data_IF_843438799418
#
_entry.id   IF_843438799418
#
_cell.length_a   1.000
_cell.length_b   1.000
_cell.length_c   1.000
_cell.angle_alpha   90.00
_cell.angle_beta   90.00
_cell.angle_gamma   90.00
#
_symmetry.space_group_name_H-M   'P 1'
#
loop_
_entity.id
_entity.type
_entity.pdbx_description
1 polymer ?
#
# COMPACT_ATOMS: atom_id res chain seq x y z
N UNK A 1 15.07 1.56 -14.69
CA UNK A 1 15.02 2.30 -15.00
C UNK A 1 14.94 3.57 -13.87
N UNK A 2 14.94 4.37 -14.36
CA UNK A 2 14.74 5.52 -12.92
C UNK A 2 14.15 5.03 -11.87
N UNK A 3 13.95 5.27 -10.86
CA UNK A 3 13.70 4.94 -9.71
C UNK A 3 12.19 6.04 -8.94
N UNK A 4 11.19 5.49 -10.26
CA UNK A 4 10.17 6.44 -10.25
C UNK A 4 8.86 6.03 -9.84
N UNK A 5 8.58 6.44 -8.51
CA UNK A 5 7.27 6.63 -7.62
C UNK A 5 6.32 6.77 -8.60
N UNK A 6 5.19 5.81 -8.66
CA UNK A 6 4.04 6.40 -9.13
C UNK A 6 2.95 6.57 -8.19
N UNK A 7 2.47 8.06 -8.69
CA UNK A 7 1.44 8.70 -7.48
C UNK A 7 0.41 8.79 -8.31
N UNK A 8 -1.09 7.97 -8.26
CA UNK A 8 -2.09 7.93 -8.85
C UNK A 8 -3.04 8.23 -7.87
N UNK A 9 -4.32 9.31 -8.24
CA UNK A 9 -4.87 9.92 -7.20
C UNK A 9 -6.58 10.48 -7.79
N UNK A 10 -8.07 10.17 -7.35
CA UNK A 10 -8.51 10.66 -7.80
C UNK A 10 -9.50 11.60 -6.40
N UNK A 11 -10.39 12.85 -6.86
CA UNK A 11 -10.97 12.83 -5.45
C UNK A 11 -10.29 14.02 -4.41
N UNK A 12 -9.07 13.91 -4.45
CA UNK A 12 -7.82 14.46 -3.06
C UNK A 12 -7.95 15.89 -3.59
N UNK A 13 -7.70 17.12 -2.67
CA UNK A 13 -7.25 18.67 -3.19
C UNK A 13 -6.18 18.46 -3.37
N UNK A 14 -5.80 19.74 -4.44
CA UNK A 14 -4.55 20.49 -4.93
C UNK A 14 -3.45 20.23 -3.75
N UNK A 15 -3.72 21.03 -2.51
CA UNK A 15 -2.93 20.95 -1.35
C UNK A 15 -2.02 19.83 -0.98
N UNK A 16 -3.48 18.48 -0.91
CA UNK A 16 -3.12 17.11 -0.76
C UNK A 16 -1.74 16.04 -1.42
N UNK A 17 -2.60 16.62 -2.74
CA UNK A 17 -1.49 16.51 -3.98
C UNK A 17 -0.20 16.78 -4.19
N UNK A 18 0.38 18.03 -3.67
CA UNK A 18 1.28 18.64 -3.34
C UNK A 18 1.99 18.16 -2.41
N UNK A 19 1.62 18.22 -1.25
CA UNK A 19 2.10 17.45 -0.33
C UNK A 19 2.69 15.99 -0.42
N UNK A 20 2.18 15.23 -1.24
CA UNK A 20 2.10 13.88 -1.58
C UNK A 20 3.57 13.84 -2.64
N UNK A 21 3.08 14.69 -3.52
CA UNK A 21 4.27 15.08 -4.55
C UNK A 21 5.76 15.48 -3.82
N UNK A 22 5.53 16.49 -3.27
CA UNK A 22 6.90 17.29 -2.82
C UNK A 22 7.61 16.54 -1.88
N UNK A 23 7.07 15.32 -1.12
CA UNK A 23 7.32 14.15 -0.24
C UNK A 23 7.94 13.17 -1.12
N UNK A 24 7.43 12.33 -1.63
CA UNK A 24 8.00 11.65 -2.60
C UNK A 24 9.21 12.05 -3.79
N UNK A 25 9.55 13.18 -4.39
CA UNK A 25 10.05 13.75 -5.04
C UNK A 25 11.70 14.50 -4.23
N UNK A 26 11.85 13.94 -2.83
CA UNK A 26 13.05 13.87 -2.56
C UNK A 26 13.80 12.92 -2.63
N UNK A 27 12.91 12.00 -2.54
CA UNK A 27 13.87 10.93 -3.00
C UNK A 27 13.64 9.95 -4.05
N UNK A 28 12.73 10.39 -4.71
CA UNK A 28 12.47 9.49 -5.98
C UNK A 28 12.02 10.47 -7.24
N UNK A 29 12.05 10.06 -8.58
CA UNK A 29 11.52 10.65 -9.70
C UNK A 29 9.60 10.48 -9.33
N UNK A 30 8.75 11.39 -9.52
CA UNK A 30 7.40 10.69 -9.40
C UNK A 30 6.80 11.25 -10.70
N UNK A 31 5.65 9.84 -11.36
CA UNK A 31 4.82 10.03 -12.29
C UNK A 31 3.66 10.21 -11.41
N UNK A 32 3.18 11.17 -11.35
CA UNK A 32 1.75 11.76 -11.42
C UNK A 32 0.79 11.65 -11.95
N UNK A 33 -0.54 11.37 -11.63
CA UNK A 33 -1.19 11.14 -12.18
C UNK A 33 -3.15 11.26 -11.65
N UNK A 34 -3.59 11.73 -12.61
CA UNK A 34 -5.08 12.02 -12.07
C UNK A 34 -6.06 10.63 -12.84
N UNK A 35 -6.73 10.39 -12.09
CA UNK A 35 -7.64 9.10 -12.63
C UNK A 35 -9.03 9.13 -12.60
N UNK A 36 -9.75 8.63 -13.54
CA UNK A 36 -11.45 9.00 -13.31
C UNK A 36 -12.31 8.26 -11.87
N UNK A 37 -12.70 8.65 -11.11
CA UNK A 37 -13.64 7.93 -10.12
C UNK A 37 -14.05 6.17 -11.02
N UNK A 38 -13.37 5.50 -10.32
CA UNK A 38 -13.86 3.64 -10.81
C UNK A 38 -14.92 3.27 -10.04
N UNK A 39 -15.37 3.50 -8.55
CA UNK A 39 -16.43 3.31 -7.67
C UNK A 39 -17.03 4.08 -7.07
N UNK A 40 -18.05 4.16 -7.17
CA UNK A 40 -18.86 5.12 -6.55
C UNK A 40 -19.43 5.03 -4.65
N UNK A 41 -18.89 3.48 -4.32
CA UNK A 41 -19.07 3.87 -3.24
C UNK A 41 -17.70 4.35 -2.10
N UNK A 42 -17.00 4.72 -2.95
CA UNK A 42 -15.47 5.80 -3.00
C UNK A 42 -14.83 6.81 -3.92
N UNK A 43 -15.64 7.81 -3.21
CA UNK A 43 -14.86 9.32 -3.91
C UNK A 43 -13.93 9.95 -3.86
N UNK A 44 -12.47 8.77 -3.21
CA UNK A 44 -11.13 9.30 -3.18
C UNK A 44 -10.51 8.14 -3.30
N UNK A 45 -9.40 8.54 -4.01
CA UNK A 45 -8.31 7.19 -4.13
C UNK A 45 -7.15 8.41 -4.37
N UNK A 46 -6.38 6.86 -3.33
CA UNK A 46 -5.16 7.00 -3.12
C UNK A 46 -3.85 6.34 -3.62
N UNK A 47 -3.39 5.90 -4.90
CA UNK A 47 -1.75 4.82 -5.02
C UNK A 47 -1.09 5.79 -4.97
N UNK A 48 0.22 4.93 -3.94
CA UNK A 48 1.39 5.15 -4.05
C UNK A 48 2.44 3.91 -4.31
N UNK A 49 3.18 4.02 -5.52
CA UNK A 49 3.86 2.90 -5.46
C UNK A 49 5.35 3.27 -5.22
N UNK A 50 5.97 2.77 -4.67
CA UNK A 50 7.27 2.98 -4.43
C UNK A 50 8.28 2.28 -5.14
N UNK A 51 9.39 2.61 -6.16
CA UNK A 51 10.14 1.93 -6.79
C UNK A 51 11.32 0.99 -6.08
N UNK A 52 11.03 1.03 -4.66
CA UNK A 52 11.78 0.28 -3.74
C UNK A 52 11.35 -0.90 -2.86
N UNK A 53 12.22 -2.12 -2.28
CA UNK A 53 11.67 -2.94 -1.54
C UNK A 53 11.11 -2.98 -0.35
N UNK A 54 10.22 -3.23 -0.26
CA UNK A 54 9.89 -3.29 1.44
C UNK A 54 10.21 -3.55 2.35
N UNK A 55 10.71 -2.93 3.60
CA UNK A 55 11.97 -3.47 4.83
C UNK A 55 12.26 -2.07 5.52
N UNK A 56 13.40 -2.40 6.23
CA UNK A 56 13.76 -1.53 6.97
C UNK A 56 14.70 -0.40 6.11
N UNK A 57 15.33 -0.94 5.44
CA UNK A 57 16.37 -0.20 4.73
C UNK A 57 15.31 0.96 3.45
N UNK A 58 14.42 0.46 3.15
CA UNK A 58 12.97 1.51 2.65
C UNK A 58 13.23 2.54 3.58
N UNK A 59 12.49 2.09 4.94
CA UNK A 59 11.97 3.14 6.00
C UNK A 59 13.53 4.06 6.43
N UNK A 60 14.42 3.83 6.36
CA UNK A 60 15.52 4.62 6.69
C UNK A 60 16.05 5.28 5.71
N UNK A 61 15.63 4.86 4.67
CA UNK A 61 15.85 6.02 3.00
C UNK A 61 15.21 6.82 2.62
N UNK A 62 14.15 6.48 2.76
CA UNK A 62 12.92 7.04 3.06
C UNK A 62 12.74 8.74 4.13
N UNK A 63 13.42 8.05 5.20
CA UNK A 63 12.79 9.05 6.00
C UNK A 63 11.44 8.59 7.12
N UNK A 64 11.69 8.26 8.33
CA UNK A 64 10.81 8.25 9.16
C UNK A 64 9.56 9.69 8.90
N UNK A 65 10.30 10.76 8.76
CA UNK A 65 9.25 12.46 8.93
C UNK A 65 8.63 12.16 7.71
N UNK A 66 9.11 11.60 6.22
CA UNK A 66 8.42 11.73 4.93
C UNK A 66 7.14 10.57 4.99
N UNK A 67 7.13 9.56 5.72
CA UNK A 67 6.53 8.27 6.14
C UNK A 67 5.33 8.66 6.81
N UNK A 68 5.42 9.26 7.79
CA UNK A 68 4.60 10.17 8.78
C UNK A 68 4.03 11.12 8.26
N UNK A 69 4.45 12.34 7.29
CA UNK A 69 3.55 13.29 6.35
C UNK A 69 3.07 12.63 5.53
N UNK A 70 3.56 11.53 4.55
CA UNK A 70 2.40 11.22 4.18
C UNK A 70 1.20 9.92 4.60
N UNK A 71 1.45 9.20 5.53
CA UNK A 71 0.24 8.81 6.32
C UNK A 71 -0.72 9.92 6.87
N UNK A 72 -0.25 11.28 7.80
CA UNK A 72 -0.43 12.11 8.03
C UNK A 72 -2.02 12.57 7.12
N UNK A 73 -1.45 13.24 5.56
CA UNK A 73 -2.03 13.51 4.71
C UNK A 73 -3.09 12.52 4.25
N UNK A 74 -3.07 11.15 4.33
CA UNK A 74 -3.63 9.93 3.90
C UNK A 74 -4.74 9.57 5.45
N UNK A 75 -4.50 10.21 5.97
CA UNK A 75 -5.58 10.23 7.82
C UNK A 75 -6.42 11.34 7.16
N UNK A 76 -5.69 12.05 6.93
CA UNK A 76 -6.42 14.01 6.79
C UNK A 76 -7.38 13.65 5.98
N UNK A 77 -7.43 13.04 4.43
CA UNK A 77 -8.30 13.00 3.54
C UNK A 77 -9.53 11.68 4.33
N UNK A 78 -8.86 10.62 4.63
CA UNK A 78 -10.03 10.03 5.44
C UNK A 78 -11.56 10.57 6.00
N UNK A 79 -10.25 11.04 7.17
CA UNK A 79 -11.55 11.72 8.26
C UNK A 79 -12.62 12.30 7.63
N UNK A 80 -11.59 13.72 6.30
CA UNK A 80 -12.61 14.23 5.83
C UNK A 80 -14.01 14.06 5.08
N UNK A 81 -13.88 12.39 4.41
CA UNK A 81 -14.36 12.09 3.55
C UNK A 81 -15.77 10.70 4.35
N UNK A 82 -15.25 10.98 5.69
CA UNK A 82 -16.13 9.99 7.06
C UNK A 82 -16.56 8.76 6.00
N UNK A 83 -17.84 8.27 5.85
CA UNK A 83 -18.70 7.49 5.14
C UNK A 83 -18.07 6.88 3.62
N UNK A 84 -18.21 8.19 2.79
CA UNK A 84 -17.70 7.95 1.69
C UNK A 84 -16.32 7.38 1.27
N UNK A 85 -15.80 7.05 2.37
CA UNK A 85 -14.63 6.37 1.94
C UNK A 85 -13.02 6.58 1.24
N UNK A 86 -11.99 6.26 1.11
CA UNK A 86 -10.38 6.54 0.70
C UNK A 86 -10.13 5.32 0.02
N UNK A 87 -10.14 4.98 -1.22
CA UNK A 87 -9.57 3.56 -1.36
C UNK A 87 -7.93 4.24 -1.57
N UNK A 88 -6.92 3.28 -0.72
CA UNK A 88 -5.55 3.60 -0.61
C UNK A 88 -4.70 2.41 -0.82
N UNK A 89 -3.93 2.21 -1.38
CA UNK A 89 -3.08 1.57 -2.15
C UNK A 89 -1.29 1.66 -1.96
N UNK A 90 -0.93 0.67 -1.17
CA UNK A 90 0.19 1.49 -0.73
C UNK A 90 1.35 -0.11 -1.59
N UNK A 91 1.94 0.20 -1.86
CA UNK A 91 2.75 -1.20 -3.02
C UNK A 91 4.27 -0.26 -3.10
N UNK A 92 5.28 -1.44 -3.24
CA UNK A 92 6.60 -1.88 -3.17
C UNK A 92 7.20 -2.59 -4.04
N UNK A 93 8.13 -2.07 -5.07
CA UNK A 93 8.76 -3.27 -5.72
C UNK A 93 9.62 -4.65 -5.43
N UNK A 94 8.84 -5.00 -4.43
CA UNK A 94 9.70 -6.30 -3.83
C UNK A 94 9.86 -6.23 -2.39
N UNK A 95 10.03 -7.39 -1.62
CA UNK A 95 10.77 -6.98 0.07
C UNK A 95 12.03 -7.85 0.19
N UNK A 96 12.49 -7.69 1.04
CA UNK A 96 13.99 -7.85 1.38
C UNK A 96 14.53 -8.42 -0.11
N UNK A 97 15.01 -9.36 -0.60
CA UNK A 97 16.06 -9.87 -1.83
C UNK A 97 15.24 -10.24 -3.19
N UNK A 98 13.50 -10.31 -2.37
CA UNK A 98 12.50 -10.90 -3.12
C UNK A 98 12.24 -9.62 -4.50
N UNK A 99 12.33 -9.78 -5.04
CA UNK A 99 11.43 -8.90 -6.44
C UNK A 99 10.00 -9.40 -6.96
N UNK A 100 9.66 -9.63 -5.83
CA UNK A 100 7.92 -9.58 -5.47
C UNK A 100 6.94 -8.56 -5.15
N UNK A 101 6.58 -8.00 -5.90
CA UNK A 101 5.83 -6.79 -5.55
C UNK A 101 4.76 -6.99 -4.38
N UNK A 102 4.54 -6.27 -3.39
CA UNK A 102 3.77 -6.08 -2.19
C UNK A 102 3.07 -5.06 -2.82
N UNK A 103 1.53 -5.40 -1.93
CA UNK A 103 0.96 -4.27 -2.27
C UNK A 103 -0.40 -4.30 -0.84
N UNK A 104 -0.13 -3.18 -0.46
CA UNK A 104 -1.23 -3.07 1.09
C UNK A 104 -2.69 -2.33 0.81
N UNK A 105 -3.71 -2.73 0.20
CA UNK A 105 -5.15 -2.48 -0.15
C UNK A 105 -5.33 -1.87 1.09
N UNK A 106 -6.32 -1.01 1.45
CA UNK A 106 -6.84 -0.19 2.72
C UNK A 106 -8.20 0.77 2.01
N UNK A 107 -9.20 0.19 2.44
CA UNK A 107 -10.45 0.49 1.74
C UNK A 107 -11.43 0.60 3.34
N UNK A 108 -11.55 0.26 4.21
CA UNK A 108 -12.05 -0.02 5.47
C UNK A 108 -12.58 1.61 5.64
N UNK A 109 -14.16 1.82 5.86
CA UNK A 109 -14.77 2.85 6.30
C UNK A 109 -14.65 3.39 7.45
N UNK A 110 -14.14 2.33 8.49
CA UNK A 110 -14.11 2.78 9.89
C UNK A 110 -13.15 3.84 9.88
N UNK A 111 -12.88 4.97 11.07
CA UNK A 111 -11.59 6.02 10.73
C UNK A 111 -11.01 5.31 11.76
N UNK A 112 -11.27 4.54 12.66
CA UNK A 112 -10.10 3.84 14.64
C UNK A 112 -9.30 2.94 13.15
N UNK A 113 -10.26 2.00 12.13
CA UNK A 113 -9.76 0.68 11.10
C UNK A 113 -8.72 1.13 10.62
N UNK A 114 -9.00 2.35 9.80
CA UNK A 114 -8.23 2.91 8.21
C UNK A 114 -7.08 3.43 9.60
N UNK A 115 -7.38 4.05 10.25
CA UNK A 115 -6.41 5.02 10.89
C UNK A 115 -4.84 3.50 11.40
N UNK A 116 -5.73 2.65 11.77
CA UNK A 116 -4.61 1.89 12.19
C UNK A 116 -4.19 0.53 11.04
N UNK A 117 -4.63 0.83 9.82
CA UNK A 117 -4.80 0.00 8.91
C UNK A 117 -3.30 0.82 8.66
N UNK A 118 -3.05 2.11 8.57
CA UNK A 118 -2.13 2.66 7.64
C UNK A 118 -0.86 2.49 8.52
N UNK A 119 -1.19 2.55 9.55
CA UNK A 119 0.14 3.07 11.13
C UNK A 119 0.60 1.34 11.23
N UNK A 120 -0.20 0.54 10.76
CA UNK A 120 0.61 -0.69 11.06
C UNK A 120 1.56 -0.99 9.73
N UNK A 121 1.84 -0.88 8.44
CA UNK A 121 2.10 -0.92 7.61
C UNK A 121 3.70 -0.71 8.11
N UNK A 122 4.10 0.14 8.45
CA UNK A 122 5.76 0.05 8.77
C UNK A 122 5.77 -1.27 9.79
N UNK A 123 5.44 -1.48 10.99
CA UNK A 123 5.65 -2.86 11.87
C UNK A 123 5.41 -4.19 11.09
N UNK A 124 5.01 -4.26 9.72
CA UNK A 124 4.79 -4.99 9.04
C UNK A 124 5.90 -5.72 8.50
N UNK A 125 7.29 -5.07 9.13
CA UNK A 125 8.54 -5.20 8.59
C UNK A 125 9.63 -6.05 8.59
N UNK A 126 9.07 -6.76 10.37
CA UNK A 126 9.40 -8.09 11.09
C UNK A 126 8.42 -8.89 10.47
N UNK A 127 7.80 -8.99 10.04
CA UNK A 127 6.39 -9.86 10.35
C UNK A 127 6.39 -11.03 8.48
N UNK A 128 6.36 -9.55 7.60
CA UNK A 128 6.22 -10.09 5.98
C UNK A 128 7.21 -11.16 5.40
N UNK A 129 8.62 -10.99 6.51
CA UNK A 129 9.68 -11.95 5.93
C UNK A 129 9.42 -13.33 6.62
N UNK A 130 8.38 -13.73 7.50
CA UNK A 130 7.86 -14.64 8.10
C UNK A 130 6.73 -14.68 7.43
N UNK A 131 5.60 -14.08 7.03
CA UNK A 131 4.56 -14.88 6.71
C UNK A 131 4.99 -15.38 5.19
N UNK A 132 6.02 -14.94 4.52
CA UNK A 132 6.06 -15.31 2.83
C UNK A 132 7.24 -16.17 2.44
N UNK A 133 7.63 -16.97 3.67
CA UNK A 133 8.90 -18.05 3.97
C UNK A 133 8.62 -19.25 2.65
N UNK A 134 7.00 -18.73 2.32
CA UNK A 134 6.55 -20.43 1.60
C UNK A 134 5.76 -19.97 0.34
N UNK A 135 6.26 -18.55 -0.05
CA UNK A 135 5.26 -18.05 -1.26
C UNK A 135 5.60 -19.21 -2.66
N UNK A 136 4.15 -19.19 -3.41
CA UNK A 136 4.44 -19.80 -4.85
C UNK A 136 5.35 -19.42 -5.59
N UNK A 137 5.88 -20.67 -6.57
CA UNK A 137 6.88 -20.05 -7.46
C UNK A 137 6.36 -19.54 -8.53
N UNK A 138 7.31 -18.24 -8.86
CA UNK A 138 6.82 -17.80 -10.20
C UNK A 138 5.83 -16.64 -9.50
N UNK A 139 5.54 -16.28 -8.76
CA UNK A 139 4.70 -15.17 -7.69
C UNK A 139 5.25 -13.48 -8.12
N UNK A 140 4.14 -12.98 -8.57
CA UNK A 140 5.06 -11.38 -9.12
C UNK A 140 4.20 -10.50 -8.10
N UNK A 141 3.78 -10.81 -7.51
CA UNK A 141 2.96 -9.82 -7.03
C UNK A 141 1.96 -10.61 -5.37
N UNK A 142 1.93 -9.78 -4.25
CA UNK A 142 1.49 -10.39 -3.14
C UNK A 142 0.49 -9.04 -2.64
N UNK A 143 -0.64 -9.40 -2.71
CA UNK A 143 -2.02 -8.61 -2.06
C UNK A 143 -1.97 -8.94 -0.56
N UNK A 144 -1.48 -8.26 0.78
CA UNK A 144 -2.11 -8.14 1.53
C UNK A 144 -3.83 -7.91 1.64
N UNK A 145 -4.22 -8.33 2.58
CA UNK A 145 -5.53 -7.83 3.60
C UNK A 145 -5.63 -7.38 4.69
N UNK A 146 -6.13 -6.26 4.84
CA UNK A 146 -6.88 -5.95 6.48
C UNK A 146 -8.16 -6.33 6.80
N UNK A 147 -8.16 -7.23 8.08
CA UNK A 147 -9.09 -7.40 8.79
C UNK A 147 -9.31 -6.06 9.77
N UNK A 148 -10.64 -5.87 10.04
CA UNK A 148 -11.15 -4.84 10.50
C UNK A 148 -11.35 -5.04 12.27
N UNK A 149 -11.42 -6.24 12.12
CA UNK A 149 -12.23 -7.51 13.38
C UNK A 149 -10.75 -7.39 13.97
N UNK A 150 -9.74 -7.63 13.82
CA UNK A 150 -8.41 -7.91 14.24
C UNK A 150 -7.42 -7.02 14.48
N UNK A 151 -7.65 -5.90 13.55
CA UNK A 151 -6.52 -5.27 12.76
C UNK A 151 -5.42 -5.46 12.81
N UNK A 152 -6.02 -6.49 11.53
CA UNK A 152 -3.83 -7.19 11.26
C UNK A 152 -3.86 -7.25 9.93
N UNK A 153 -3.15 -7.15 9.20
CA UNK A 153 -2.92 -7.40 7.90
C UNK A 153 -2.00 -8.85 7.64
N UNK A 154 -2.57 -9.99 6.36
CA UNK A 154 -2.57 -11.17 6.65
C UNK A 154 -2.05 -11.04 4.66
N UNK A 155 -1.00 -11.97 4.39
CA UNK A 155 -1.23 -12.26 2.76
C UNK A 155 -2.61 -12.63 2.86
N UNK A 156 -3.15 -12.60 1.69
CA UNK A 156 -4.28 -13.20 0.76
C UNK A 156 -4.51 -13.37 -0.50
N UNK A 157 -3.90 -13.04 -1.15
CA UNK A 157 -3.19 -13.24 -2.52
C UNK A 157 -2.23 -12.95 -3.44
N UNK A 158 -1.50 -14.56 -3.61
CA UNK A 158 -0.46 -14.50 -4.49
C UNK A 158 -0.83 -14.46 -5.81
N UNK A 159 -0.42 -13.45 -6.98
CA UNK A 159 -0.63 -13.42 -8.32
C UNK A 159 1.08 -13.87 -9.12
N UNK A 160 0.62 -14.43 -9.90
CA UNK A 160 1.55 -15.21 -11.12
C UNK A 160 0.87 -15.15 -12.70
N UNK A 161 1.86 -15.00 -13.59
CA UNK A 161 1.10 -14.49 -14.78
C UNK A 161 -0.01 -15.65 -15.34
N UNK A 162 0.03 -16.61 -14.89
CA UNK A 162 -0.83 -18.00 -15.16
C UNK A 162 -2.02 -18.55 -13.78
N UNK A 163 -1.63 -18.17 -12.82
CA UNK A 163 -2.60 -18.53 -11.31
C UNK A 163 -2.11 -17.71 -10.60
N UNK A 164 -3.67 -17.73 -9.54
CA UNK A 164 -3.32 -17.07 -8.65
C UNK A 164 -3.98 -17.77 -7.45
N UNK A 165 -3.18 -17.96 -6.27
CA UNK A 165 -3.20 -18.23 -4.70
C UNK A 165 -4.04 -17.33 -4.02
N UNK A 166 -4.68 -17.88 -3.03
CA UNK A 166 -5.60 -17.58 -2.00
C UNK A 166 -4.39 -18.18 -1.04
N UNK A 167 -4.20 -17.34 0.23
CA UNK A 167 -3.74 -17.71 1.62
C UNK A 167 -4.79 -17.93 2.48
N UNK A 168 -5.09 -18.99 2.77
CA UNK A 168 -5.70 -19.75 3.73
C UNK A 168 -5.09 -20.90 4.52
N UNK A 169 -5.46 -21.22 6.36
CA UNK A 169 -5.07 -21.17 7.62
C UNK A 169 -3.49 -21.98 7.30
N UNK A 170 -2.78 -21.02 6.95
CA UNK A 170 -1.61 -20.17 6.56
C UNK A 170 -0.42 -21.07 5.56
N UNK A 171 -1.42 -21.26 4.46
CA UNK A 171 -0.83 -22.13 3.35
C UNK A 171 -1.41 -21.39 1.89
N UNK A 172 -0.89 -21.30 1.28
CA UNK A 172 -1.46 -21.02 -0.08
C UNK A 172 -1.85 -21.92 -0.89
N UNK A 173 -3.28 -22.24 -1.37
CA UNK A 173 -4.14 -22.84 -2.38
C UNK A 173 -4.26 -21.72 -3.64
N UNK A 174 -4.22 -22.68 -4.80
CA UNK A 174 -5.15 -22.10 -5.85
C UNK A 174 -6.25 -21.87 -6.09
N UNK A 175 -6.58 -20.59 -6.21
CA UNK A 175 -7.99 -20.59 -6.90
C UNK A 175 -8.48 -21.36 -7.70
#
# INVERSE_FOLDING_TARGET
MPDTAVFQHYGISLAEIEIIYDTLRRSFEVDEKQLQPDDPQYVSMIEIAFPAAFGESFFQAFKMDSWFKIKGVIKDVKRRRGRKGLKTFIKFAGYGNESVDLVFPLMTKGERQFEMGIEKIEYMVDIVPVQLKSIPAKTEEIWYSYDDASFRWSPAVAKSNNLNYLYKNSEWKTK
#
